data_IF_903286531278
#
_entry.id   IF_903286531278
#
_cell.length_a   1.000
_cell.length_b   1.000
_cell.length_c   1.000
_cell.angle_alpha   90.00
_cell.angle_beta   90.00
_cell.angle_gamma   90.00
#
_symmetry.space_group_name_H-M   'P 1'
#
loop_
_entity.id
_entity.type
_entity.pdbx_description
1 polymer ?
#
# COMPACT_ATOMS: atom_id res chain seq x y z
N UNK A 1 67.36 0.50 -13.90
CA UNK A 1 68.16 -1.09 -14.19
C UNK A 1 68.94 -1.37 -13.67
N UNK A 2 68.79 -2.59 -12.98
CA UNK A 2 69.97 -3.52 -11.71
C UNK A 2 69.67 -2.58 -10.49
N UNK A 3 69.99 -3.52 -9.70
CA UNK A 3 70.32 -4.90 -9.79
C UNK A 3 69.71 -5.22 -8.15
N UNK A 4 69.15 -6.30 -7.85
CA UNK A 4 69.61 -7.15 -7.23
C UNK A 4 69.22 -7.65 -5.48
N UNK A 5 68.31 -8.78 -5.62
CA UNK A 5 68.02 -9.42 -4.29
C UNK A 5 69.09 -9.55 -3.47
N UNK A 6 69.57 -10.01 -2.15
CA UNK A 6 70.19 -10.72 -1.56
C UNK A 6 69.27 -11.64 0.20
N UNK A 7 69.46 -12.52 0.03
CA UNK A 7 68.36 -13.45 0.56
C UNK A 7 70.03 -13.90 1.66
N UNK A 8 69.45 -13.69 3.16
CA UNK A 8 69.67 -14.55 4.14
C UNK A 8 68.58 -13.93 5.24
N UNK A 9 67.95 -15.37 5.61
CA UNK A 9 67.97 -16.29 6.10
C UNK A 9 68.09 -15.85 7.91
N UNK A 10 67.20 -16.04 8.73
CA UNK A 10 66.97 -16.84 10.11
C UNK A 10 65.16 -17.38 10.57
N UNK A 11 64.85 -18.40 10.62
CA UNK A 11 63.85 -19.37 10.96
C UNK A 11 64.02 -19.45 12.08
N UNK A 12 63.19 -18.45 13.44
CA UNK A 12 63.18 -19.12 14.58
C UNK A 12 61.49 -18.75 14.90
N UNK A 13 61.07 -20.27 15.60
CA UNK A 13 59.74 -20.63 15.88
C UNK A 13 59.51 -19.99 17.59
N UNK A 14 58.65 -19.20 17.83
CA UNK A 14 58.32 -19.03 19.03
C UNK A 14 56.79 -18.73 19.08
N UNK A 15 56.56 -19.31 19.71
CA UNK A 15 54.46 -19.56 19.53
C UNK A 15 54.50 -18.26 20.10
N UNK A 16 53.19 -17.68 20.33
CA UNK A 16 52.27 -16.76 21.09
C UNK A 16 51.21 -16.17 20.04
N UNK A 17 49.98 -16.76 20.79
CA UNK A 17 48.75 -16.31 20.42
C UNK A 17 48.34 -15.67 19.43
N UNK A 18 47.99 -16.41 17.99
CA UNK A 18 46.76 -15.85 17.66
C UNK A 18 45.45 -15.47 17.91
N UNK A 19 45.81 -14.36 18.61
CA UNK A 19 44.01 -13.50 18.80
C UNK A 19 43.04 -13.66 17.14
N UNK A 20 42.57 -14.55 17.37
CA UNK A 20 41.65 -14.94 16.23
C UNK A 20 40.22 -13.45 16.18
N UNK A 21 40.62 -12.54 15.26
CA UNK A 21 39.77 -12.01 14.79
C UNK A 21 38.69 -12.28 14.36
N UNK A 22 37.89 -12.93 15.07
CA UNK A 22 36.71 -13.99 14.33
C UNK A 22 35.78 -12.49 14.29
N UNK A 23 36.43 -12.02 12.70
CA UNK A 23 35.67 -11.11 11.64
C UNK A 23 34.57 -12.16 11.45
N UNK A 24 33.49 -11.89 12.32
CA UNK A 24 31.93 -12.26 12.47
C UNK A 24 32.06 -12.22 10.92
N UNK A 25 32.01 -12.65 9.82
CA UNK A 25 31.00 -13.30 9.19
C UNK A 25 29.66 -12.97 9.07
N UNK A 26 29.03 -12.14 9.04
CA UNK A 26 27.54 -12.08 9.07
C UNK A 26 27.19 -12.42 7.89
N UNK A 27 26.68 -13.91 7.96
CA UNK A 27 26.02 -14.21 6.85
C UNK A 27 25.16 -13.53 6.36
N UNK A 28 25.28 -12.93 5.28
CA UNK A 28 24.28 -12.29 4.54
C UNK A 28 23.68 -13.09 4.34
N UNK A 29 21.74 -12.79 4.84
CA UNK A 29 20.76 -13.43 4.49
C UNK A 29 20.98 -13.51 2.83
N UNK A 30 20.92 -14.29 2.24
CA UNK A 30 20.48 -14.87 0.77
C UNK A 30 19.08 -13.82 0.90
N UNK A 31 18.79 -13.00 -0.25
CA UNK A 31 17.03 -12.28 -1.00
C UNK A 31 16.07 -13.83 -0.55
N UNK A 32 15.10 -12.92 -0.09
CA UNK A 32 14.20 -14.17 -0.33
C UNK A 32 14.01 -14.21 -1.72
N UNK A 33 12.97 -15.27 -2.21
CA UNK A 33 12.24 -15.57 -3.32
C UNK A 33 11.10 -14.03 -3.61
N UNK A 34 10.81 -13.68 -4.56
CA UNK A 34 10.10 -12.35 -5.04
C UNK A 34 8.54 -13.35 -5.03
N UNK A 35 7.78 -12.39 -4.48
CA UNK A 35 6.36 -12.65 -3.68
C UNK A 35 5.45 -11.92 -4.74
N UNK A 36 4.56 -12.58 -5.54
CA UNK A 36 3.35 -11.45 -6.36
C UNK A 36 2.71 -10.74 -5.21
N UNK A 37 1.96 -9.74 -5.69
CA UNK A 37 1.76 -8.93 -4.96
C UNK A 37 0.60 -7.68 -5.72
N UNK A 38 -0.77 -8.36 -6.42
CA UNK A 38 -1.60 -7.81 -6.33
C UNK A 38 -1.93 -6.27 -5.50
N UNK A 39 -2.38 -5.45 -5.92
CA UNK A 39 -2.96 -4.30 -5.73
C UNK A 39 -3.72 -3.24 -5.72
N UNK A 40 -5.06 -3.38 -5.37
CA UNK A 40 -6.11 -2.60 -6.13
C UNK A 40 -6.91 -1.57 -5.69
N UNK A 41 -7.29 -0.77 -5.77
CA UNK A 41 -8.50 0.79 -5.64
C UNK A 41 -9.61 0.17 -6.37
N UNK A 42 -10.78 0.15 -5.54
CA UNK A 42 -11.78 0.07 -6.03
C UNK A 42 -13.12 0.72 -5.03
N UNK A 43 -13.76 2.00 -6.09
CA UNK A 43 -14.89 2.69 -5.05
C UNK A 43 -16.09 2.06 -5.56
N UNK A 44 -16.74 1.56 -4.89
CA UNK A 44 -18.26 0.93 -5.17
C UNK A 44 -19.20 1.44 -5.46
N UNK A 45 -19.34 2.61 -5.87
CA UNK A 45 -20.39 3.51 -5.70
C UNK A 45 -21.46 3.88 -4.60
N UNK A 46 -22.56 4.39 -4.84
CA UNK A 46 -23.47 5.16 -4.39
C UNK A 46 -25.18 4.68 -5.16
N UNK A 47 -24.93 4.77 -5.98
CA UNK A 47 -26.22 4.48 -6.65
C UNK A 47 -26.64 3.10 -7.48
N UNK A 48 -26.00 2.59 -8.33
CA UNK A 48 -26.08 1.23 -9.16
C UNK A 48 -25.97 0.05 -8.14
N UNK A 49 -26.84 0.15 -6.96
CA UNK A 49 -26.85 -1.24 -5.97
C UNK A 49 -26.73 -2.34 -6.37
N UNK A 50 -27.62 -3.12 -7.76
CA UNK A 50 -27.51 -4.33 -8.21
C UNK A 50 -26.31 -4.58 -8.61
N UNK A 51 -25.27 -3.70 -9.30
CA UNK A 51 -24.15 -4.06 -9.89
C UNK A 51 -23.29 -4.03 -8.90
N UNK A 52 -23.11 -3.89 -7.60
CA UNK A 52 -22.08 -3.71 -6.26
C UNK A 52 -21.37 -5.16 -6.51
N UNK A 53 -22.50 -6.18 -6.29
CA UNK A 53 -21.83 -7.70 -6.21
C UNK A 53 -20.98 -8.41 -7.24
N UNK A 54 -21.67 -8.24 -8.29
CA UNK A 54 -20.42 -8.24 -9.57
C UNK A 54 -19.05 -7.70 -9.39
N UNK A 55 -19.36 -6.25 -9.01
CA UNK A 55 -17.82 -5.76 -9.16
C UNK A 55 -16.64 -6.10 -7.79
N UNK A 56 -17.71 -6.52 -6.70
CA UNK A 56 -16.67 -7.07 -5.57
C UNK A 56 -15.83 -8.43 -6.04
N UNK A 57 -16.71 -8.99 -6.66
CA UNK A 57 -16.15 -10.69 -7.52
C UNK A 57 -15.40 -9.89 -8.79
N UNK A 58 -15.72 -9.26 -9.31
CA UNK A 58 -14.65 -8.57 -10.56
C UNK A 58 -13.02 -8.25 -9.64
N UNK A 59 -13.45 -7.74 -8.40
CA UNK A 59 -12.00 -6.94 -7.48
C UNK A 59 -11.38 -7.89 -6.82
N UNK A 60 -12.22 -8.97 -6.37
CA UNK A 60 -11.15 -9.62 -5.62
C UNK A 60 -10.77 -10.88 -6.84
N UNK A 61 -11.23 -11.28 -8.26
CA UNK A 61 -10.66 -11.81 -9.35
C UNK A 61 -9.64 -11.25 -10.19
N UNK A 62 -9.38 -9.91 -9.69
CA UNK A 62 -8.70 -9.12 -10.55
C UNK A 62 -7.10 -9.39 -11.18
N UNK A 63 -6.96 -10.61 -10.21
CA UNK A 63 -5.50 -11.14 -10.44
C UNK A 63 -5.38 -12.79 -10.59
N UNK A 64 -5.70 -13.44 -11.70
CA UNK A 64 -5.70 -14.78 -11.65
C UNK A 64 -4.64 -15.50 -10.89
N UNK A 65 -5.52 -16.24 -10.10
CA UNK A 65 -4.18 -17.27 -9.17
C UNK A 65 -3.65 -16.50 -7.75
N UNK A 66 -3.80 -15.45 -7.90
CA UNK A 66 -3.30 -14.42 -6.85
C UNK A 66 -4.28 -13.29 -6.19
N UNK A 67 -4.38 -13.66 -4.98
CA UNK A 67 -5.60 -12.73 -4.38
C UNK A 67 -5.29 -11.11 -4.24
N UNK A 68 -5.73 -10.32 -4.27
CA UNK A 68 -4.89 -8.77 -4.30
C UNK A 68 -5.18 -8.34 -2.98
N UNK A 69 -4.14 -7.12 -2.19
CA UNK A 69 -5.05 -6.42 -1.44
C UNK A 69 -6.01 -5.66 -2.05
N UNK A 70 -6.83 -5.01 -1.34
CA UNK A 70 -7.76 -3.79 -1.69
C UNK A 70 -7.95 -2.86 -0.79
N UNK A 71 -8.22 -1.20 -1.43
CA UNK A 71 -8.35 -0.51 -0.42
C UNK A 71 -9.83 0.00 -0.95
N UNK A 72 -11.00 -0.21 -0.49
CA UNK A 72 -12.24 -0.11 -0.95
C UNK A 72 -12.52 1.67 -0.79
N UNK A 73 -13.46 2.34 -1.49
CA UNK A 73 -14.01 3.68 -1.24
C UNK A 73 -15.45 3.21 -1.38
N UNK A 74 -16.17 4.08 -0.62
CA UNK A 74 -18.17 4.51 -0.67
C UNK A 74 -18.70 3.10 -0.31
N UNK A 75 -18.24 2.09 0.64
CA UNK A 75 -18.43 1.50 1.80
C UNK A 75 -19.77 2.29 2.06
N UNK A 76 -20.81 1.85 2.49
CA UNK A 76 -22.28 2.23 2.62
C UNK A 76 -22.44 3.40 2.91
N UNK A 77 -22.00 3.92 0.92
CA UNK A 77 -22.00 5.34 1.35
C UNK A 77 -23.87 5.35 0.36
N UNK A 78 -24.26 4.46 -0.25
CA UNK A 78 -25.84 4.33 -0.88
C UNK A 78 -26.80 3.38 -0.25
N UNK A 79 -26.69 2.53 0.17
CA UNK A 79 -26.87 0.95 1.17
C UNK A 79 -26.15 0.43 2.45
N UNK A 80 -26.66 -0.49 2.29
CA UNK A 80 -25.58 -1.35 3.64
C UNK A 80 -25.15 -2.42 3.33
N UNK A 81 -25.30 -2.88 1.77
CA UNK A 81 -25.79 -4.19 1.18
C UNK A 81 -23.59 -4.52 1.27
N UNK A 82 -23.32 -3.75 1.01
CA UNK A 82 -21.71 -4.53 0.65
C UNK A 82 -20.81 -4.81 1.65
N UNK A 83 -20.89 -4.89 2.91
CA UNK A 83 -20.36 -5.54 3.92
C UNK A 83 -20.81 -6.94 4.22
N UNK A 84 -21.79 -7.12 3.78
CA UNK A 84 -22.29 -8.93 3.45
C UNK A 84 -21.49 -9.43 2.20
N UNK A 85 -21.26 -8.48 1.30
CA UNK A 85 -21.45 -9.08 0.06
C UNK A 85 -19.79 -9.21 0.01
N UNK A 86 -18.85 -8.47 0.40
CA UNK A 86 -17.71 -8.17 1.01
C UNK A 86 -17.19 -9.46 1.58
N UNK A 87 -17.86 -9.41 3.10
CA UNK A 87 -17.65 -10.88 3.65
C UNK A 87 -17.86 -11.66 3.07
N UNK A 88 -18.61 -12.12 2.30
CA UNK A 88 -19.02 -13.51 1.50
C UNK A 88 -18.20 -13.52 0.29
N UNK A 89 -17.58 -12.82 -0.32
CA UNK A 89 -16.72 -13.01 -1.35
C UNK A 89 -15.24 -13.44 -0.86
N UNK A 90 -14.86 -12.39 0.36
CA UNK A 90 -13.91 -12.19 0.56
C UNK A 90 -13.25 -13.44 1.49
N UNK A 91 -14.20 -13.40 2.78
CA UNK A 91 -14.26 -14.50 3.51
C UNK A 91 -12.92 -14.65 4.21
N UNK A 92 -13.41 -15.83 4.92
CA UNK A 92 -11.76 -16.28 5.56
C UNK A 92 -10.47 -16.32 4.95
N UNK A 93 -10.16 -16.00 4.14
CA UNK A 93 -9.46 -15.86 3.35
C UNK A 93 -8.79 -14.34 3.36
N UNK A 94 -9.21 -13.42 3.93
CA UNK A 94 -9.00 -12.44 4.36
C UNK A 94 -9.35 -11.57 5.56
N UNK A 95 -8.50 -10.96 6.18
CA UNK A 95 -8.69 -9.65 6.80
C UNK A 95 -9.32 -8.55 6.10
N UNK A 96 -10.21 -7.99 6.57
CA UNK A 96 -11.02 -7.56 5.85
C UNK A 96 -11.11 -6.11 7.53
N UNK A 97 -10.10 -5.04 7.51
CA UNK A 97 -9.46 -4.47 8.23
C UNK A 97 -10.58 -3.14 8.12
N UNK A 98 -11.30 -2.67 9.17
CA UNK A 98 -12.18 -1.40 9.39
C UNK A 98 -13.51 -2.15 8.61
N UNK A 99 -14.10 -3.16 8.10
CA UNK A 99 -15.20 -2.80 7.51
C UNK A 99 -16.51 -3.03 8.20
N UNK A 100 -15.85 -3.41 9.49
CA UNK A 100 -17.26 -3.29 10.91
C UNK A 100 -17.06 -2.28 11.45
N UNK A 101 -16.07 -1.19 11.37
CA UNK A 101 -15.61 -0.31 12.16
C UNK A 101 -16.57 0.44 12.85
N UNK A 102 -16.98 1.22 13.33
CA UNK A 102 -17.98 2.05 14.09
C UNK A 102 -18.00 3.41 12.84
N UNK A 103 -17.26 3.85 12.83
CA UNK A 103 -17.12 5.43 12.16
C UNK A 103 -16.16 5.27 10.57
N UNK A 104 -15.03 4.66 10.78
CA UNK A 104 -13.98 4.47 9.70
C UNK A 104 -14.43 3.63 8.48
N UNK A 105 -15.68 2.66 8.46
CA UNK A 105 -16.03 1.65 7.61
C UNK A 105 -16.09 1.78 6.12
N UNK A 106 -15.90 3.11 5.58
CA UNK A 106 -16.73 3.87 4.06
C UNK A 106 -15.40 2.95 3.48
N UNK A 107 -14.15 3.11 4.27
CA UNK A 107 -12.95 3.16 3.30
C UNK A 107 -11.67 1.94 3.95
N UNK A 108 -12.26 0.54 3.89
CA UNK A 108 -11.93 -0.30 4.68
C UNK A 108 -11.04 -1.24 3.73
N UNK A 109 -9.92 -2.12 4.13
CA UNK A 109 -8.88 -2.56 3.69
C UNK A 109 -9.19 -4.46 3.64
N UNK A 110 -8.97 -4.86 2.32
CA UNK A 110 -9.38 -6.30 2.76
C UNK A 110 -7.54 -6.65 2.46
N UNK A 111 -6.91 -7.75 3.05
CA UNK A 111 -5.48 -8.08 3.13
C UNK A 111 -6.17 -9.93 2.61
N UNK A 112 -5.56 -10.64 2.17
CA UNK A 112 -5.47 -11.87 1.63
C UNK A 112 -4.29 -12.88 2.62
N UNK A 113 -4.49 -13.98 2.79
CA UNK A 113 -3.91 -14.91 3.17
C UNK A 113 -2.42 -14.98 1.85
N UNK A 114 -1.34 -15.17 2.00
CA UNK A 114 -0.87 -15.31 3.71
C UNK A 114 0.01 -13.86 3.90
N UNK A 115 -0.95 -13.00 3.91
CA UNK A 115 -0.29 -11.73 4.24
C UNK A 115 -1.20 -11.49 5.74
N UNK A 116 -0.77 -10.73 7.12
CA UNK A 116 -1.53 -10.28 7.45
C UNK A 116 -1.24 -9.01 8.13
N UNK A 117 -2.46 -8.53 8.85
CA UNK A 117 -2.49 -7.25 9.67
C UNK A 117 -2.10 -7.27 11.43
N UNK A 118 -0.99 -6.50 11.07
CA UNK A 118 0.36 -6.50 12.49
C UNK A 118 -0.03 -5.39 13.40
N UNK A 119 -0.58 -3.91 12.58
CA UNK A 119 -1.37 -3.05 12.91
C UNK A 119 -1.92 -2.03 12.40
N UNK A 120 -3.08 -1.47 12.66
CA UNK A 120 -3.92 -0.71 11.81
C UNK A 120 -4.28 0.61 12.68
N UNK A 121 -4.69 1.67 11.71
CA UNK A 121 -4.78 3.14 12.68
C UNK A 121 -5.92 3.85 11.51
N UNK A 122 -6.88 4.17 12.08
CA UNK A 122 -7.86 5.31 11.42
C UNK A 122 -7.56 6.70 12.07
N UNK A 123 -7.82 7.29 10.87
CA UNK A 123 -7.15 8.87 10.98
C UNK A 123 -8.27 9.71 10.70
N UNK A 124 -9.17 10.34 11.28
CA UNK A 124 -10.24 11.54 11.15
C UNK A 124 -9.65 12.47 10.12
N UNK A 125 -9.91 12.75 9.02
CA UNK A 125 -9.88 14.01 8.49
C UNK A 125 -10.88 15.28 8.48
N UNK A 126 -11.54 15.10 7.91
CA UNK A 126 -13.03 16.31 8.45
C UNK A 126 -14.50 15.75 8.46
N UNK A 127 -15.08 16.50 8.68
CA UNK A 127 -16.73 15.84 9.57
C UNK A 127 -17.98 15.71 8.33
N UNK A 128 -17.17 15.44 6.87
CA UNK A 128 -17.85 15.85 5.70
C UNK A 128 -18.56 17.13 5.29
N UNK A 129 -19.20 17.16 4.34
CA UNK A 129 -20.33 18.41 3.70
C UNK A 129 -21.22 17.32 3.92
N UNK A 130 -22.48 18.24 4.08
CA UNK A 130 -24.24 17.45 4.18
C UNK A 130 -24.00 17.79 2.25
N UNK A 131 -25.03 16.48 1.86
CA UNK A 131 -25.43 16.31 0.64
C UNK A 131 -23.83 16.15 -0.11
N UNK A 132 -23.12 16.55 -0.02
CA UNK A 132 -21.61 16.35 -0.91
C UNK A 132 -21.17 14.54 -0.04
N UNK A 133 -20.40 14.77 0.79
CA UNK A 133 -19.70 13.86 1.30
C UNK A 133 -19.73 13.10 2.76
N UNK A 134 -19.73 12.21 3.11
CA UNK A 134 -19.85 12.00 4.52
C UNK A 134 -18.89 12.23 5.61
N UNK A 135 -18.68 11.92 6.74
CA UNK A 135 -16.89 12.04 7.30
C UNK A 135 -16.07 11.21 6.55
N UNK A 136 -14.76 11.74 6.22
CA UNK A 136 -13.48 11.31 5.48
C UNK A 136 -12.74 11.09 6.77
N UNK A 137 -11.67 9.84 6.23
CA UNK A 137 -11.36 9.13 6.54
C UNK A 137 -9.89 8.30 6.28
N UNK A 138 -8.72 8.24 6.99
CA UNK A 138 -7.60 8.11 6.11
C UNK A 138 -7.60 6.25 7.18
N UNK A 139 -7.81 5.28 6.85
CA UNK A 139 -7.51 3.88 7.02
C UNK A 139 -6.16 3.33 7.01
N UNK A 140 -5.07 2.74 7.38
CA UNK A 140 -3.88 2.02 7.76
C UNK A 140 -3.66 0.93 8.05
N UNK A 141 -3.22 -0.28 7.44
CA UNK A 141 -2.73 -1.17 7.75
C UNK A 141 -0.95 -1.55 7.89
N UNK A 142 -0.39 -2.05 8.96
CA UNK A 142 0.89 -2.67 8.59
C UNK A 142 0.87 -4.13 8.40
N UNK A 143 1.19 -4.31 7.39
CA UNK A 143 0.88 -5.92 6.59
C UNK A 143 2.65 -6.63 7.01
N UNK A 144 2.60 -7.80 7.31
CA UNK A 144 3.45 -9.30 6.91
C UNK A 144 3.11 -9.78 6.84
N UNK A 145 3.82 -10.40 6.05
CA UNK A 145 3.76 -12.42 5.52
C UNK A 145 3.80 -13.27 6.83
N UNK A 146 3.01 -14.27 6.57
CA UNK A 146 2.90 -15.36 7.33
C UNK A 146 4.40 -15.96 7.54
N UNK A 147 4.98 -16.18 6.47
CA UNK A 147 6.38 -17.14 6.97
C UNK A 147 7.48 -16.29 6.96
N UNK A 148 7.43 -15.14 6.04
CA UNK A 148 8.43 -14.33 6.24
C UNK A 148 8.85 -12.68 7.10
N UNK A 149 8.93 -13.17 8.52
CA UNK A 149 8.39 -12.35 9.10
C UNK A 149 8.77 -10.81 9.24
N UNK A 150 10.26 -10.61 8.78
CA UNK A 150 10.92 -9.34 8.42
C UNK A 150 10.19 -8.56 7.27
N UNK A 151 9.47 -9.37 6.55
CA UNK A 151 9.25 -8.72 5.27
C UNK A 151 7.63 -8.13 5.49
N UNK A 152 7.68 -6.66 5.52
CA UNK A 152 6.47 -5.84 6.26
C UNK A 152 7.01 -4.70 5.09
N UNK A 153 5.52 -4.25 4.88
CA UNK A 153 4.79 -2.75 4.34
C UNK A 153 4.10 -2.38 4.96
N UNK A 154 3.09 -0.93 4.56
CA UNK A 154 2.57 -0.23 4.97
C UNK A 154 1.03 -0.22 3.78
N UNK A 155 -0.03 -0.41 4.04
CA UNK A 155 -0.95 0.12 2.73
C UNK A 155 -2.02 0.67 3.78
N UNK A 156 -2.23 1.93 2.90
CA UNK A 156 -2.59 3.14 3.37
C UNK A 156 -3.99 3.31 1.99
N UNK A 157 -5.23 3.60 3.00
CA UNK A 157 -6.61 3.71 1.89
C UNK A 157 -7.20 5.05 2.45
N UNK A 158 -7.90 5.88 1.79
CA UNK A 158 -8.58 6.84 1.66
C UNK A 158 -9.92 7.30 0.61
N UNK A 159 -10.40 7.65 0.80
CA UNK A 159 -11.91 8.72 -0.04
C UNK A 159 -11.71 10.34 0.22
N UNK A 160 -11.12 10.97 -0.84
CA UNK A 160 -11.55 12.39 -1.06
C UNK A 160 -12.54 12.45 -0.91
N UNK A 161 -13.04 14.38 -0.40
CA UNK A 161 -14.21 14.88 -0.83
C UNK A 161 -14.61 15.03 -2.24
N UNK A 162 -15.51 15.19 -3.02
CA UNK A 162 -16.04 15.06 -4.15
C UNK A 162 -16.31 16.31 -4.56
N UNK A 163 -16.42 16.99 -6.20
CA UNK A 163 -16.50 18.03 -6.11
C UNK A 163 -15.63 19.31 -6.06
N UNK A 164 -14.38 18.85 -5.16
CA UNK A 164 -13.24 20.34 -5.27
C UNK A 164 -12.61 20.43 -6.19
N UNK A 165 -12.55 19.25 -6.91
CA UNK A 165 -11.62 19.64 -8.58
C UNK A 165 -11.82 18.40 -9.75
N UNK A 166 -13.28 17.73 -8.96
CA UNK A 166 -13.74 16.90 -10.23
C UNK A 166 -15.68 17.38 -10.27
N UNK A 167 -16.01 17.12 -11.37
CA UNK A 167 -17.41 17.01 -11.14
C UNK A 167 -18.34 18.83 -11.52
N UNK A 168 -19.18 19.35 -10.48
CA UNK A 168 -19.30 20.49 -10.31
C UNK A 168 -18.17 21.55 -9.98
N UNK A 169 -17.38 21.24 -9.50
CA UNK A 169 -15.78 22.04 -8.83
C UNK A 169 -16.28 23.12 -8.30
N UNK A 170 -16.59 22.73 -7.09
CA UNK A 170 -17.10 23.96 -5.87
C UNK A 170 -15.45 24.07 -5.33
N UNK A 171 -15.31 25.56 -5.40
CA UNK A 171 -13.88 26.08 -5.11
C UNK A 171 -14.31 26.02 -3.36
N UNK A 172 -15.69 26.27 -2.75
CA UNK A 172 -15.80 26.10 -1.10
C UNK A 172 -15.53 24.87 -0.75
N UNK A 173 -15.15 23.59 -1.81
CA UNK A 173 -14.48 22.28 -0.86
C UNK A 173 -13.18 22.17 -1.44
N UNK A 174 -12.27 22.96 -1.31
CA UNK A 174 -11.13 22.73 -1.41
C UNK A 174 -10.63 22.93 -0.83
N UNK A 175 -10.41 23.81 0.48
CA UNK A 175 -10.42 23.34 1.84
C UNK A 175 -9.95 22.56 2.30
N UNK A 176 -11.54 21.41 2.43
CA UNK A 176 -11.59 20.20 2.35
C UNK A 176 -10.45 19.18 2.29
N UNK A 177 -10.54 19.22 0.84
CA UNK A 177 -9.49 18.57 0.07
C UNK A 177 -8.16 18.74 0.39
N UNK A 178 -7.89 19.92 0.25
CA UNK A 178 -6.89 20.39 1.00
C UNK A 178 -6.09 20.00 2.00
N UNK A 179 -6.82 19.80 3.29
CA UNK A 179 -6.98 19.25 4.23
C UNK A 179 -6.52 17.82 4.06
N UNK A 180 -7.31 16.73 3.53
CA UNK A 180 -7.18 16.09 3.27
C UNK A 180 -5.95 15.26 2.71
N UNK A 181 -5.52 16.01 1.64
CA UNK A 181 -4.00 15.84 0.70
C UNK A 181 -2.77 15.73 2.09
N UNK A 182 -2.96 16.98 2.88
CA UNK A 182 -1.87 17.08 3.93
C UNK A 182 -2.06 16.47 4.99
N UNK A 183 -3.20 15.52 5.71
CA UNK A 183 -3.04 14.23 6.41
C UNK A 183 -2.78 13.39 5.45
N UNK A 184 -3.17 12.99 4.26
CA UNK A 184 -2.51 11.87 3.74
C UNK A 184 -1.04 11.69 3.81
N UNK A 185 -0.68 12.70 3.03
CA UNK A 185 1.08 13.25 3.50
C UNK A 185 1.48 13.15 4.79
N UNK A 186 1.12 13.47 5.44
CA UNK A 186 1.44 13.18 6.97
C UNK A 186 1.18 11.32 7.08
N UNK A 187 0.22 11.01 6.59
CA UNK A 187 -0.04 9.34 7.13
C UNK A 187 1.37 8.44 6.41
N UNK A 188 1.26 8.79 5.17
CA UNK A 188 2.13 8.20 3.83
C UNK A 188 4.03 8.16 4.83
N UNK A 189 4.23 9.58 4.89
CA UNK A 189 5.13 10.07 5.40
C UNK A 189 5.88 8.99 6.59
N UNK A 190 4.74 8.90 7.63
CA UNK A 190 4.91 8.37 9.04
C UNK A 190 5.59 6.98 8.77
N UNK A 191 4.78 5.98 7.79
CA UNK A 191 5.40 4.81 8.06
C UNK A 191 6.82 4.70 7.02
N UNK A 192 6.88 5.69 6.30
CA UNK A 192 8.20 5.99 4.93
C UNK A 192 9.27 6.06 6.70
N UNK A 193 9.49 7.00 7.04
CA UNK A 193 9.95 7.36 7.83
C UNK A 193 10.37 6.22 9.18
N UNK A 194 9.09 5.48 9.47
CA UNK A 194 9.88 4.14 10.30
C UNK A 194 10.56 2.87 9.54
N UNK A 195 11.37 3.36 8.30
CA UNK A 195 11.76 2.63 7.67
C UNK A 195 11.38 1.28 6.44
N UNK A 196 9.42 1.91 6.45
CA UNK A 196 8.60 0.75 5.85
C UNK A 196 8.75 0.97 4.53
N UNK A 197 8.49 0.33 3.61
CA UNK A 197 7.27 0.70 2.46
C UNK A 197 6.18 1.09 2.78
N UNK A 198 5.69 2.11 1.88
CA UNK A 198 4.40 2.55 1.58
C UNK A 198 3.50 1.78 0.45
N UNK A 199 2.41 1.65 0.71
CA UNK A 199 2.08 1.58 -0.78
C UNK A 199 0.46 2.45 -0.47
N UNK A 200 0.07 3.21 -1.05
CA UNK A 200 -1.59 3.99 -1.20
C UNK A 200 -2.08 3.72 -1.82
N UNK A 201 -3.75 3.47 -1.52
CA UNK A 201 -4.88 3.72 -2.05
C UNK A 201 -5.63 4.76 -2.35
N UNK A 202 -6.58 4.98 -2.81
CA UNK A 202 -7.41 6.25 -3.51
C UNK A 202 -8.53 6.42 -4.38
N UNK A 203 -9.61 6.98 -3.61
CA UNK A 203 -10.18 8.13 -5.51
C UNK A 203 -9.68 9.62 -4.44
N UNK A 204 -9.33 9.76 -5.30
CA UNK A 204 -8.76 11.16 -4.85
C UNK A 204 -9.92 12.36 -5.72
N UNK A 205 -10.71 12.16 -6.48
CA UNK A 205 -11.32 12.83 -6.94
C UNK A 205 -10.97 13.80 -7.34
N UNK A 206 -9.80 13.79 -8.14
CA UNK A 206 -8.90 14.86 -8.78
C UNK A 206 -7.80 14.28 -9.83
N UNK A 207 -8.43 14.29 -11.30
CA UNK A 207 -8.14 13.94 -12.26
C UNK A 207 -6.58 13.81 -12.56
N UNK A 208 -5.86 14.94 -12.28
CA UNK A 208 -4.91 15.55 -12.28
C UNK A 208 -3.72 15.52 -10.65
N UNK A 209 -3.99 14.14 -9.76
CA UNK A 209 -3.59 14.24 -9.12
C UNK A 209 -1.89 13.77 -9.14
N UNK A 210 -0.92 14.64 -8.43
CA UNK A 210 0.37 13.70 -8.60
C UNK A 210 0.38 12.89 -7.69
N UNK A 211 1.46 13.06 -6.80
CA UNK A 211 1.68 12.27 -5.42
C UNK A 211 1.19 12.36 -4.03
N UNK A 212 1.00 11.82 -3.23
CA UNK A 212 0.62 11.80 -2.09
C UNK A 212 1.63 13.48 -1.10
N UNK A 213 2.87 12.95 -1.36
CA UNK A 213 4.25 13.25 -0.66
C UNK A 213 4.93 14.47 -1.05
N UNK A 214 4.88 14.36 -2.45
CA UNK A 214 5.43 15.26 -3.11
C UNK A 214 7.16 15.37 -3.49
N UNK A 215 7.74 13.89 -2.59
CA UNK A 215 9.00 13.35 -2.58
C UNK A 215 8.96 12.90 -3.71
N UNK A 216 10.46 13.22 -3.97
CA UNK A 216 10.64 12.48 -5.72
C UNK A 216 10.99 11.24 -5.51
N UNK A 217 10.96 10.48 -4.68
CA UNK A 217 11.15 8.93 -4.39
C UNK A 217 10.02 8.51 -4.60
N UNK A 218 8.56 9.33 -4.12
CA UNK A 218 7.36 8.24 -4.76
C UNK A 218 6.89 7.92 -5.74
N UNK A 219 6.33 6.97 -5.90
CA UNK A 219 6.19 6.41 -7.67
C UNK A 219 4.43 6.52 -7.64
N UNK A 220 4.09 6.25 -8.68
CA UNK A 220 2.62 6.13 -9.18
C UNK A 220 2.71 4.97 -9.97
N UNK A 221 1.50 4.25 -9.78
CA UNK A 221 1.27 3.50 -10.84
C UNK A 221 0.17 4.24 -12.13
N UNK A 222 -0.31 4.96 -11.69
CA UNK A 222 -1.81 5.75 -12.57
C UNK A 222 -1.47 7.33 -12.84
N UNK A 223 -0.96 7.63 -13.83
CA UNK A 223 -0.47 8.94 -13.81
C UNK A 223 -1.92 10.20 -14.29
N UNK A 224 -3.06 9.43 -14.51
CA UNK A 224 -4.60 10.54 -14.65
C UNK A 224 -5.79 9.42 -14.55
N UNK A 225 -6.29 10.09 -13.97
CA UNK A 225 -7.57 9.40 -13.63
C UNK A 225 -8.05 10.17 -11.95
N UNK A 226 -9.14 9.59 -11.59
CA UNK A 226 -9.22 9.65 -9.80
C UNK A 226 -9.25 8.58 -8.99
N UNK A 227 -8.96 7.50 -9.10
CA UNK A 227 -8.59 6.10 -8.49
C UNK A 227 -7.16 5.99 -8.94
N UNK A 228 -6.33 6.18 -7.76
CA UNK A 228 -4.80 6.17 -7.71
C UNK A 228 -4.34 5.03 -6.92
N UNK A 229 -3.06 4.68 -7.22
CA UNK A 229 -2.13 3.72 -6.43
C UNK A 229 -0.82 4.65 -6.58
N UNK A 230 -0.31 4.85 -5.14
CA UNK A 230 0.91 5.07 -5.34
C UNK A 230 1.84 4.77 -4.50
N UNK A 231 3.66 4.47 -4.11
CA UNK A 231 4.13 4.01 -3.18
C UNK A 231 5.32 4.59 -3.15
N UNK A 232 5.98 4.35 -1.76
CA UNK A 232 7.03 4.72 -1.60
C UNK A 232 8.25 3.83 -0.84
N UNK A 233 9.51 3.33 -1.58
CA UNK A 233 10.02 2.34 -1.13
C UNK A 233 10.53 2.22 0.48
N UNK A 234 10.96 1.44 1.04
CA UNK A 234 11.02 0.84 1.84
C UNK A 234 12.83 2.00 2.39
N UNK A 235 13.62 2.27 3.01
CA UNK A 235 14.61 2.86 3.81
C UNK A 235 15.25 2.06 4.78
N UNK A 236 14.70 1.05 5.63
CA UNK A 236 15.35 0.02 6.09
C UNK A 236 16.34 -0.93 5.99
N UNK A 237 16.96 -1.69 7.11
CA UNK A 237 17.42 -2.97 7.05
C UNK A 237 16.78 -4.32 7.54
N UNK A 238 16.69 -5.30 7.39
CA UNK A 238 17.06 -6.00 5.75
C UNK A 238 15.72 -5.19 4.78
N UNK A 239 16.53 -4.77 3.65
CA UNK A 239 15.40 -4.13 2.58
C UNK A 239 14.64 -5.02 2.38
N UNK A 240 13.12 -4.30 2.43
CA UNK A 240 12.14 -4.79 1.62
C UNK A 240 11.98 -3.86 0.01
N UNK A 241 12.06 -4.70 -0.71
CA UNK A 241 12.14 -4.26 -2.50
C UNK A 241 11.13 -4.81 -2.68
N UNK A 242 10.64 -3.63 -3.39
CA UNK A 242 9.12 -3.43 -3.89
C UNK A 242 9.44 -3.26 -5.69
N UNK A 243 8.95 -3.83 -6.84
CA UNK A 243 8.94 -3.57 -7.81
C UNK A 243 7.12 -4.03 -8.30
N UNK A 244 6.88 -2.83 -8.97
CA UNK A 244 5.98 -2.78 -10.39
C UNK A 244 5.92 -3.38 -11.05
N UNK A 245 5.16 -4.48 -11.57
CA UNK A 245 5.41 -5.35 -13.11
C UNK A 245 4.72 -5.26 -14.25
N UNK A 246 3.27 -4.58 -13.40
CA UNK A 246 2.11 -4.15 -14.53
C UNK A 246 0.85 -3.85 -13.83
N UNK A 247 0.38 -2.84 -14.64
CA UNK A 247 -1.18 -1.54 -14.40
C UNK A 247 -1.62 -2.66 -15.20
N UNK A 248 -3.27 -2.67 -14.85
CA UNK A 248 -4.51 -2.93 -15.55
C UNK A 248 -5.95 -2.24 -14.66
N UNK A 249 -6.84 -2.59 -16.03
CA UNK A 249 -8.15 -1.88 -15.21
C UNK A 249 -9.50 -2.77 -15.35
N UNK A 250 -9.94 -2.92 -13.62
CA UNK A 250 -10.77 -4.03 -14.05
C UNK A 250 -12.52 -3.13 -13.93
N UNK A 251 -13.33 -3.47 -14.81
CA UNK A 251 -14.25 -2.96 -14.90
C UNK A 251 -15.31 -2.95 -14.36
N UNK A 252 -15.88 -2.59 -13.46
CA UNK A 252 -16.80 -2.64 -12.51
C UNK A 252 -18.46 -2.57 -12.94
N UNK A 253 -18.48 -1.66 -13.72
CA UNK A 253 -19.87 -1.42 -14.30
C UNK A 253 -20.80 -0.82 -13.25
N UNK A 254 -20.16 0.09 -11.91
CA UNK A 254 -20.88 0.57 -10.64
C UNK A 254 -20.82 2.30 -11.37
N UNK A 255 -21.76 2.97 -11.32
CA UNK A 255 -21.37 4.29 -11.48
C UNK A 255 -20.10 5.35 -12.15
N UNK A 256 -19.87 4.48 -13.27
CA UNK A 256 -19.05 4.16 -14.41
C UNK A 256 -17.89 4.62 -13.42
N UNK A 257 -17.49 3.79 -12.53
CA UNK A 257 -16.16 3.62 -11.90
C UNK A 257 -15.63 2.36 -12.32
N UNK A 258 -14.38 2.09 -12.63
CA UNK A 258 -13.57 1.03 -12.71
C UNK A 258 -12.20 0.81 -11.53
N UNK A 259 -12.26 -0.67 -11.17
CA UNK A 259 -11.13 -0.29 -10.53
C UNK A 259 -9.70 -0.98 -10.69
N UNK A 260 -8.52 0.36 -10.56
CA UNK A 260 -7.21 0.18 -10.46
C UNK A 260 -6.53 -1.00 -9.64
N UNK A 261 -5.16 -1.55 -11.04
CA UNK A 261 -4.75 -2.80 -10.49
C UNK A 261 -3.23 -2.14 -10.66
N UNK A 262 -2.87 -2.37 -9.64
CA UNK A 262 -0.93 -2.49 -10.08
C UNK A 262 -0.03 -3.56 -9.54
N UNK A 263 0.31 -4.43 -9.91
CA UNK A 263 0.54 -5.68 -10.17
C UNK A 263 2.25 -5.60 -9.73
N UNK A 264 2.35 -5.72 -8.31
CA UNK A 264 4.03 -5.82 -7.69
C UNK A 264 4.36 -7.01 -7.69
N UNK A 265 5.99 -7.13 -7.56
CA UNK A 265 6.50 -8.54 -6.73
C UNK A 265 6.87 -7.53 -5.51
N UNK A 266 7.11 -7.98 -4.02
CA UNK A 266 7.77 -8.11 -2.89
C UNK A 266 8.54 -9.10 -2.60
N UNK A 267 9.42 -8.72 -2.00
CA UNK A 267 11.26 -9.98 -1.52
C UNK A 267 11.69 -9.00 -0.22
N UNK A 268 12.35 -9.60 0.85
CA UNK A 268 13.70 -9.29 1.66
C UNK A 268 14.82 -9.45 0.65
N UNK A 269 15.50 -8.41 0.68
CA UNK A 269 16.82 -8.10 0.20
C UNK A 269 17.84 -8.78 1.06
#
# INVERSE_FOLDING_TARGET
MSGTFSRRKALVLGGGAVLGAAVGTGTASAATDWIRLPVVTANIGRDNLGARENAIRAVRDADPGTRPLVGWQEIVEGDTGERPMITKHFGDFYQNAFLWDDQSYRVPISVPRPWQVINSRATFVHGGIEQVSPPRWINEVVIGHETHTALRFALVNTHYIANAYNGDRRPGLQDEWDLHKSKHKERVLAHHQQGRPVIWTADTNRRDYGTATGWQVERSAFTDGIDRIGWMPGNDTPQVQLQLLNTKTVRMYVDGHDARVAIFRIRLA
#
